data_IF_377458980699
#
_entry.id   IF_377458980699
#
_cell.length_a   1.000
_cell.length_b   1.000
_cell.length_c   1.000
_cell.angle_alpha   90.00
_cell.angle_beta   90.00
_cell.angle_gamma   90.00
#
_symmetry.space_group_name_H-M   'P 1'
#
loop_
_entity.id
_entity.type
_entity.pdbx_description
1 polymer ?
#
# COMPACT_ATOMS: atom_id res chain seq x y z
N UNK A 1 -8.35 -19.13 5.75
CA UNK A 1 -8.94 -18.06 6.87
C UNK A 1 -8.67 -17.34 7.52
N UNK A 2 -8.83 -16.10 8.23
CA UNK A 2 -8.13 -14.73 9.02
C UNK A 2 -9.23 -14.39 9.51
N UNK A 3 -8.79 -14.60 10.96
CA UNK A 3 -9.80 -14.55 12.07
C UNK A 3 -9.58 -13.07 13.08
N UNK A 4 -10.71 -13.16 12.97
CA UNK A 4 -10.67 -11.62 14.21
C UNK A 4 -11.87 -11.44 15.30
N UNK A 5 -11.42 -11.06 16.11
CA UNK A 5 -12.56 -10.76 17.30
C UNK A 5 -13.90 -9.48 16.64
N UNK A 6 -14.76 -9.97 17.19
CA UNK A 6 -15.81 -8.98 16.68
C UNK A 6 -15.07 -7.84 17.14
N UNK A 7 -16.03 -6.54 16.39
CA UNK A 7 -15.27 -5.21 16.58
C UNK A 7 -13.85 -5.03 16.55
N UNK A 8 -12.94 -6.08 16.63
CA UNK A 8 -10.87 -5.89 17.12
C UNK A 8 -10.64 -5.43 15.46
N UNK A 9 -11.07 -5.34 14.46
CA UNK A 9 -10.26 -5.27 12.99
C UNK A 9 -9.51 -4.23 13.55
N UNK A 10 -8.15 -4.43 12.89
CA UNK A 10 -6.94 -3.81 12.74
C UNK A 10 -6.32 -3.42 11.62
N UNK A 11 -5.74 -2.23 11.03
CA UNK A 11 -4.97 -2.49 9.62
C UNK A 11 -3.36 -2.67 9.61
N UNK A 12 -3.69 -4.26 9.98
CA UNK A 12 -2.29 -4.93 10.31
C UNK A 12 -1.77 -5.42 9.02
N UNK A 13 -0.23 -5.51 9.02
CA UNK A 13 0.24 -6.45 7.71
C UNK A 13 -0.58 -7.20 7.41
N UNK A 14 -0.85 -8.26 8.39
CA UNK A 14 -1.67 -9.37 8.01
C UNK A 14 -2.79 -9.29 7.64
N UNK A 15 -3.37 -8.28 8.05
CA UNK A 15 -4.76 -7.91 7.64
C UNK A 15 -4.74 -7.61 5.92
N UNK A 16 -3.83 -6.82 5.74
CA UNK A 16 -3.25 -6.21 4.56
C UNK A 16 -3.57 -7.50 3.76
N UNK A 17 -2.49 -8.51 3.81
CA UNK A 17 -2.22 -9.57 3.09
C UNK A 17 -3.19 -10.60 3.01
N UNK A 18 -4.19 -10.49 3.69
CA UNK A 18 -5.36 -11.46 3.76
C UNK A 18 -5.90 -11.13 2.68
N UNK A 19 -6.77 -9.75 2.91
CA UNK A 19 -6.88 -8.87 1.38
C UNK A 19 -6.79 -9.54 0.47
N UNK A 20 -5.23 -8.80 0.15
CA UNK A 20 -4.50 -9.18 -1.17
C UNK A 20 -4.75 -10.77 -1.48
N UNK A 21 -4.50 -11.19 -0.36
CA UNK A 21 -4.78 -12.53 -1.42
C UNK A 21 -5.76 -13.88 -1.12
N UNK A 22 -7.03 -12.74 -1.06
CA UNK A 22 -8.40 -12.98 -1.28
C UNK A 22 -8.92 -14.42 0.02
N UNK A 23 -8.18 -14.04 1.06
CA UNK A 23 -8.53 -14.85 2.29
C UNK A 23 -9.84 -14.25 2.98
N UNK A 24 -10.67 -15.49 3.31
CA UNK A 24 -11.74 -14.68 3.78
C UNK A 24 -11.17 -14.57 5.22
N UNK A 25 -12.28 -13.24 5.90
CA UNK A 25 -11.97 -12.51 6.96
C UNK A 25 -13.52 -13.13 7.81
N UNK A 26 -13.00 -13.89 9.02
CA UNK A 26 -14.27 -14.00 9.60
C UNK A 26 -14.06 -13.90 11.41
N UNK A 27 -15.15 -13.63 12.56
CA UNK A 27 -14.88 -13.77 13.22
C UNK A 27 -14.29 -14.77 14.49
N UNK A 28 -13.88 -14.98 15.24
CA UNK A 28 -13.08 -16.04 15.89
C UNK A 28 -14.56 -16.99 16.57
N UNK A 29 -15.96 -16.31 16.19
CA UNK A 29 -17.10 -17.25 16.69
C UNK A 29 -17.12 -18.55 15.84
N UNK A 30 -16.61 -18.23 14.56
CA UNK A 30 -16.47 -19.12 13.80
C UNK A 30 -16.37 -20.65 13.72
N UNK A 31 -14.57 -20.32 14.70
CA UNK A 31 -14.21 -22.15 15.42
C UNK A 31 -14.72 -22.51 16.11
N UNK A 32 -15.41 -21.57 17.20
CA UNK A 32 -16.42 -22.06 18.73
C UNK A 32 -17.87 -22.46 18.00
N UNK A 33 -18.09 -22.54 16.96
CA UNK A 33 -19.30 -22.91 16.51
C UNK A 33 -19.41 -24.13 15.43
N UNK A 34 -18.37 -23.90 14.96
CA UNK A 34 -17.81 -25.17 13.79
C UNK A 34 -17.55 -26.44 14.77
N UNK A 35 -16.90 -26.09 15.71
CA UNK A 35 -16.47 -27.04 16.48
C UNK A 35 -17.83 -27.85 17.46
N UNK A 36 -19.05 -26.95 18.29
CA UNK A 36 -19.69 -27.44 18.44
C UNK A 36 -20.84 -28.39 17.58
N UNK A 37 -21.10 -27.88 16.07
CA UNK A 37 -21.70 -28.56 15.14
C UNK A 37 -20.95 -29.52 14.64
N UNK A 38 -19.79 -29.67 15.18
CA UNK A 38 -18.47 -31.08 14.80
C UNK A 38 -18.35 -31.12 13.21
N UNK A 39 -18.55 -29.70 12.77
CA UNK A 39 -18.81 -29.87 11.00
C UNK A 39 -18.02 -28.58 10.85
N UNK A 40 -17.29 -27.90 9.65
CA UNK A 40 -17.04 -26.69 8.71
C UNK A 40 -18.14 -26.09 8.91
N UNK A 41 -18.65 -24.96 9.27
CA UNK A 41 -19.76 -23.65 9.11
C UNK A 41 -19.35 -23.07 7.55
N UNK A 42 -20.75 -22.52 7.20
CA UNK A 42 -20.30 -21.05 6.21
C UNK A 42 -19.49 -20.13 6.56
N UNK A 43 -18.39 -19.77 6.09
CA UNK A 43 -17.59 -18.51 6.30
C UNK A 43 -18.64 -17.40 5.90
N UNK A 44 -19.35 -17.33 5.47
CA UNK A 44 -20.24 -16.30 4.80
C UNK A 44 -20.69 -15.56 5.72
N UNK A 45 -21.61 -16.59 6.70
CA UNK A 45 -22.11 -16.35 7.84
C UNK A 45 -21.37 -15.71 8.92
N UNK A 46 -20.21 -15.53 9.12
CA UNK A 46 -19.69 -15.05 10.15
C UNK A 46 -18.46 -14.11 9.84
N UNK A 47 -18.84 -13.28 8.64
CA UNK A 47 -18.41 -12.00 8.62
C UNK A 47 -18.03 -11.20 9.54
N UNK A 48 -16.77 -10.38 9.88
CA UNK A 48 -16.87 -9.30 11.04
C UNK A 48 -17.89 -8.19 10.37
N UNK A 49 -18.60 -7.65 11.46
CA UNK A 49 -18.83 -6.63 11.17
C UNK A 49 -18.13 -5.11 11.15
N UNK A 50 -17.79 -4.53 10.20
CA UNK A 50 -16.75 -3.67 9.87
C UNK A 50 -17.00 -2.50 9.53
N UNK A 51 -18.59 -1.56 9.72
CA UNK A 51 -19.07 -0.42 9.08
C UNK A 51 -18.28 0.39 9.53
N UNK A 52 -17.89 0.81 10.71
CA UNK A 52 -16.89 1.71 11.12
C UNK A 52 -15.29 1.71 10.19
N UNK A 53 -14.63 0.69 10.18
CA UNK A 53 -13.43 0.73 9.48
C UNK A 53 -13.57 0.97 8.31
N UNK A 54 -14.98 0.27 7.37
CA UNK A 54 -15.12 0.55 6.09
C UNK A 54 -15.14 2.07 5.71
N UNK A 55 -15.73 2.67 6.31
CA UNK A 55 -16.18 4.43 6.34
C UNK A 55 -14.83 4.98 6.85
N UNK A 56 -13.54 4.27 7.77
CA UNK A 56 -12.64 5.45 8.31
C UNK A 56 -11.38 4.92 6.86
N UNK A 57 -11.36 3.75 6.62
CA UNK A 57 -10.09 3.24 5.29
C UNK A 57 -10.96 3.37 4.09
N UNK A 58 -12.20 3.64 3.67
CA UNK A 58 -12.82 3.92 2.33
C UNK A 58 -12.67 2.87 1.65
N UNK A 59 -13.11 1.65 2.37
CA UNK A 59 -12.93 -0.07 1.61
C UNK A 59 -14.54 -0.56 1.97
N UNK A 60 -14.50 -1.40 1.13
CA UNK A 60 -16.24 -1.97 1.41
C UNK A 60 -15.43 -3.72 1.60
N UNK A 61 -15.55 -4.77 2.47
CA UNK A 61 -15.44 -6.04 2.79
C UNK A 61 -16.05 -6.62 2.02
N UNK A 62 -16.96 -6.35 1.41
CA UNK A 62 -17.83 -7.35 0.39
C UNK A 62 -17.40 -6.98 -0.46
N UNK A 63 -16.66 -6.10 -0.78
CA UNK A 63 -16.07 -6.04 -2.73
C UNK A 63 -15.05 -7.10 -2.51
N UNK A 64 -14.14 -7.13 -1.20
CA UNK A 64 -12.98 -7.65 -1.41
C UNK A 64 -12.59 -9.12 -0.58
N UNK A 65 -13.32 -9.30 -0.04
CA UNK A 65 -14.02 -10.61 1.21
C UNK A 65 -13.94 -11.74 -0.42
N UNK A 66 -12.44 -12.49 0.12
CA UNK A 66 -12.50 -13.79 -0.59
C UNK A 66 -12.16 -13.61 -1.82
N UNK A 67 -11.88 -12.19 -2.41
CA UNK A 67 -11.24 -11.95 -3.69
C UNK A 67 -10.10 -11.69 -3.65
N UNK A 68 -9.01 -12.57 -4.53
CA UNK A 68 -7.37 -12.31 -4.67
C UNK A 68 -7.61 -10.79 -5.75
N UNK A 69 -6.65 -10.04 -4.94
CA UNK A 69 -6.33 -8.71 -5.44
C UNK A 69 -4.94 -8.56 -6.45
N UNK A 70 -4.91 -8.29 -7.36
CA UNK A 70 -3.75 -7.80 -8.28
C UNK A 70 -3.88 -6.43 -8.57
N UNK A 71 -4.19 -5.45 -7.84
CA UNK A 71 -4.22 -4.12 -8.36
C UNK A 71 -3.05 -3.35 -8.97
N UNK A 72 -1.73 -3.81 -8.51
CA UNK A 72 -0.62 -3.58 -9.50
C UNK A 72 0.32 -4.16 -10.45
N UNK A 73 -1.09 -5.43 -11.16
CA UNK A 73 -0.63 -5.99 -11.97
C UNK A 73 0.02 -5.06 -13.53
N UNK A 74 0.81 -5.39 -13.45
CA UNK A 74 1.65 -5.11 -14.99
C UNK A 74 2.34 -3.90 -14.30
N UNK A 75 2.14 -3.04 -13.24
CA UNK A 75 3.33 -2.46 -12.88
C UNK A 75 4.45 -2.65 -12.08
N UNK A 76 5.54 -1.84 -12.22
CA UNK A 76 7.13 -1.77 -11.74
C UNK A 76 6.40 -0.79 -10.12
N UNK A 77 7.32 -0.93 -9.33
CA UNK A 77 7.32 -0.41 -8.27
C UNK A 77 8.59 -0.02 -7.55
N UNK A 78 9.33 1.23 -7.60
CA UNK A 78 10.36 1.92 -7.30
C UNK A 78 9.91 2.64 -5.50
N UNK A 79 10.93 1.91 -4.74
CA UNK A 79 10.95 2.45 -3.39
C UNK A 79 12.11 3.70 -3.31
N UNK A 80 11.54 4.97 -3.11
CA UNK A 80 13.05 5.89 -2.59
C UNK A 80 14.22 5.21 -1.57
N UNK A 81 15.28 5.31 -1.76
CA UNK A 81 16.05 4.74 -0.53
C UNK A 81 15.93 5.47 0.65
N UNK A 82 15.24 6.90 0.80
CA UNK A 82 14.73 7.16 1.72
C UNK A 82 13.67 6.56 2.67
N UNK A 83 12.61 6.04 1.64
CA UNK A 83 11.11 5.44 2.33
C UNK A 83 11.81 3.61 2.31
N UNK A 84 12.71 3.21 1.35
CA UNK A 84 13.15 2.15 2.30
C UNK A 84 13.75 1.69 3.35
N UNK A 85 14.39 2.34 4.06
CA UNK A 85 15.15 2.94 5.47
C UNK A 85 14.41 2.86 6.46
N UNK A 86 12.93 3.10 6.21
CA UNK A 86 12.01 3.24 7.26
C UNK A 86 11.27 1.93 7.58
N UNK A 87 11.96 1.00 6.51
CA UNK A 87 11.22 -0.33 6.59
C UNK A 87 12.02 -1.40 7.42
N UNK A 88 11.80 -1.77 8.46
CA UNK A 88 12.43 -3.01 9.30
C UNK A 88 13.29 -4.25 8.66
N UNK A 89 12.21 -4.39 7.82
CA UNK A 89 12.14 -5.84 6.49
C UNK A 89 11.45 -5.46 5.78
N UNK A 90 12.94 -4.59 4.42
CA UNK A 90 12.01 -4.79 3.29
C UNK A 90 11.86 -5.75 2.47
N UNK A 91 12.00 -6.76 2.46
CA UNK A 91 12.10 -8.14 1.67
C UNK A 91 10.70 -8.75 2.14
N UNK A 92 9.70 -8.36 2.95
CA UNK A 92 8.99 -8.80 3.23
C UNK A 92 7.77 -7.62 2.43
N UNK A 93 7.84 -6.52 2.93
CA UNK A 93 7.41 -5.50 1.30
C UNK A 93 7.86 -5.84 0.15
N UNK A 94 9.14 -6.29 -0.22
CA UNK A 94 8.97 -6.77 -1.52
C UNK A 94 8.30 -7.58 -2.12
N UNK A 95 8.13 -8.72 -1.44
CA UNK A 95 7.34 -9.92 -0.90
C UNK A 95 5.57 -9.81 -1.75
N UNK A 96 5.14 -8.84 -0.63
CA UNK A 96 4.12 -8.43 -0.76
C UNK A 96 3.86 -7.73 -2.18
N UNK A 97 4.26 -7.05 -2.90
CA UNK A 97 3.93 -6.07 -4.06
C UNK A 97 4.13 -6.78 -5.14
N UNK A 98 4.80 -8.12 -5.12
CA UNK A 98 4.69 -9.20 -5.68
C UNK A 98 3.46 -10.10 -6.11
N UNK A 99 3.20 -10.65 -4.72
CA UNK A 99 1.76 -10.97 -4.23
C UNK A 99 0.59 -10.34 -5.00
N UNK A 100 1.35 -9.13 -5.43
CA UNK A 100 -0.07 -8.04 -5.73
C UNK A 100 0.18 -8.25 -7.44
N UNK A 101 1.06 -8.74 -8.30
CA UNK A 101 1.32 -8.53 -9.19
C UNK A 101 2.52 -6.89 -9.97
N UNK A 102 2.60 -6.85 -8.58
CA UNK A 102 4.22 -5.61 -9.07
C UNK A 102 5.20 -6.55 -8.86
N UNK A 103 6.27 -5.63 -9.43
CA UNK A 103 7.84 -5.95 -9.32
C UNK A 103 8.22 -4.64 -9.08
N UNK A 104 9.08 -5.09 -7.80
CA UNK A 104 9.99 -4.18 -7.67
C UNK A 104 11.26 -4.00 -8.12
N UNK A 105 11.67 -2.80 -8.32
CA UNK A 105 12.68 -2.63 -8.95
C UNK A 105 13.60 -1.71 -8.18
N UNK A 106 15.16 -2.05 -8.18
CA UNK A 106 16.09 -1.53 -7.76
C UNK A 106 16.38 0.18 -8.32
N UNK A 107 16.08 0.51 -9.76
CA UNK A 107 16.37 1.80 -10.51
C UNK A 107 15.09 2.21 -10.85
N UNK A 108 14.88 3.61 -10.95
CA UNK A 108 13.80 4.02 -11.59
C UNK A 108 13.69 3.78 -13.08
N UNK A 109 15.38 3.84 -13.75
CA UNK A 109 15.36 4.20 -14.80
C UNK A 109 15.74 2.24 -15.26
N UNK A 110 14.62 1.56 -14.71
CA UNK A 110 14.53 -0.05 -15.45
C UNK A 110 13.51 0.28 -16.73
N UNK A 111 13.78 -0.26 -17.66
CA UNK A 111 12.81 -0.80 -18.88
C UNK A 111 11.58 -1.26 -18.73
N UNK A 112 10.99 -0.40 -17.91
CA UNK A 112 9.44 -0.72 -17.40
C UNK A 112 8.65 0.36 -17.76
N UNK A 113 7.67 -0.14 -18.67
CA UNK A 113 6.49 1.38 -19.11
C UNK A 113 5.80 2.06 -18.20
N UNK A 114 5.54 1.45 -16.96
CA UNK A 114 4.62 1.59 -15.93
C UNK A 114 5.34 1.56 -14.63
N UNK A 115 5.75 2.59 -14.36
CA UNK A 115 6.42 2.54 -12.83
C UNK A 115 6.23 3.64 -11.76
N UNK A 116 5.48 2.99 -10.80
CA UNK A 116 4.87 3.75 -9.43
C UNK A 116 6.53 4.37 -8.57
N UNK A 117 6.11 4.97 -8.35
CA UNK A 117 7.51 5.99 -7.52
C UNK A 117 7.06 6.20 -5.94
N UNK A 118 6.90 5.20 -5.14
CA UNK A 118 6.65 5.37 -3.89
C UNK A 118 7.85 6.28 -2.90
N UNK A 119 7.72 7.55 -1.84
CA UNK A 119 8.52 7.88 -1.47
C UNK A 119 7.82 8.25 0.29
N UNK A 120 9.29 8.81 0.58
CA UNK A 120 8.50 9.33 2.19
C UNK A 120 8.24 10.56 2.28
N UNK A 121 7.31 10.85 2.85
CA UNK A 121 6.54 12.07 3.00
C UNK A 121 7.52 13.17 3.39
N UNK A 122 8.34 13.26 4.06
CA UNK A 122 9.44 14.19 4.62
C UNK A 122 10.52 14.09 4.01
N UNK A 123 11.62 14.90 3.88
CA UNK A 123 12.85 14.94 3.70
C UNK A 123 13.42 13.75 3.01
N UNK A 124 12.63 13.58 1.48
CA UNK A 124 12.96 12.50 0.47
C UNK A 124 13.54 13.34 -0.89
N UNK A 125 14.96 13.45 -0.51
CA UNK A 125 15.55 14.47 -1.74
C UNK A 125 15.69 13.65 -2.82
N UNK A 126 15.51 12.38 -3.14
CA UNK A 126 15.49 11.77 -4.64
C UNK A 126 13.89 11.90 -4.77
N UNK A 127 12.58 11.78 -3.58
CA UNK A 127 11.80 12.43 -4.15
C UNK A 127 10.95 13.33 -5.21
N UNK A 128 12.29 15.01 -4.23
CA UNK A 128 11.86 16.08 -4.53
C UNK A 128 12.79 16.16 -5.77
N UNK A 129 13.92 15.36 -6.28
CA UNK A 129 14.51 15.62 -7.44
C UNK A 129 13.86 15.43 -8.61
N UNK A 130 12.79 13.83 -7.98
CA UNK A 130 12.40 13.20 -9.07
C UNK A 130 10.96 13.88 -9.71
N UNK A 131 10.44 14.89 -9.26
CA UNK A 131 9.37 15.71 -9.01
C UNK A 131 9.95 16.92 -10.05
N UNK A 132 10.76 17.28 -9.71
CA UNK A 132 11.72 18.38 -10.17
C UNK A 132 11.69 18.12 -11.97
N UNK A 133 12.28 16.75 -11.51
CA UNK A 133 12.65 15.27 -13.16
C UNK A 133 11.07 16.04 -14.10
N UNK A 134 9.66 16.15 -13.10
CA UNK A 134 8.50 15.72 -13.99
C UNK A 134 7.73 14.23 -13.48
N UNK A 135 8.39 13.45 -12.96
CA UNK A 135 7.78 12.42 -12.25
C UNK A 135 6.72 12.48 -11.04
N UNK A 136 5.66 11.48 -11.35
CA UNK A 136 4.83 11.79 -10.03
C UNK A 136 5.42 10.61 -8.97
N UNK A 137 5.44 11.28 -7.77
CA UNK A 137 6.05 10.36 -6.75
C UNK A 137 4.99 10.22 -5.81
N UNK A 138 4.62 9.00 -5.35
CA UNK A 138 2.96 8.77 -4.03
C UNK A 138 3.83 8.33 -2.75
N UNK A 139 2.83 8.90 -1.79
CA UNK A 139 2.77 7.86 -0.70
C UNK A 139 2.66 6.95 -0.17
N UNK A 140 3.56 6.04 0.70
CA UNK A 140 3.59 4.91 0.92
C UNK A 140 2.29 3.75 1.44
N UNK A 141 0.87 4.67 1.50
CA UNK A 141 -0.22 4.58 2.00
C UNK A 141 -0.87 4.19 0.42
N UNK A 142 -0.64 4.81 -0.78
CA UNK A 142 -1.43 4.30 -2.12
C UNK A 142 -1.80 2.50 -1.28
N UNK A 143 -0.36 1.76 -1.68
CA UNK A 143 -0.38 0.77 -2.02
C UNK A 143 -1.19 -0.23 -1.00
N UNK A 144 -1.16 0.36 0.46
CA UNK A 144 -2.50 -0.19 1.22
C UNK A 144 -3.73 -0.23 0.83
N UNK A 145 -3.94 0.99 0.48
CA UNK A 145 -5.19 1.48 0.06
C UNK A 145 -6.04 1.28 -1.05
N UNK A 146 -4.73 0.52 -2.28
CA UNK A 146 -5.25 0.18 -3.66
C UNK A 146 -5.46 -1.33 -3.11
N UNK A 147 -5.29 -2.00 -2.43
CA UNK A 147 -5.54 -3.48 -1.51
C UNK A 147 -6.98 -3.38 -0.58
N UNK A 148 -7.19 -2.24 -0.01
CA UNK A 148 -8.56 -2.16 0.37
C UNK A 148 -9.31 -2.05 -0.20
N UNK A 149 -9.05 -1.08 -1.22
CA UNK A 149 -10.09 -0.51 -2.49
C UNK A 149 -10.59 -1.63 -3.83
N UNK A 150 -9.33 -2.49 -3.47
CA UNK A 150 -8.87 -3.50 -4.97
C UNK A 150 -9.09 -2.95 -5.86
N UNK A 151 -8.64 -1.79 -6.42
CA UNK A 151 -8.34 -0.99 -7.21
C UNK A 151 -6.72 -0.12 -6.89
N UNK A 152 -5.90 0.44 -8.14
CA UNK A 152 -5.24 1.34 -8.38
C UNK A 152 -5.98 2.49 -8.96
N UNK A 153 -5.55 3.77 -8.00
CA UNK A 153 -6.34 5.52 -8.93
C UNK A 153 -4.51 6.02 -8.50
N UNK A 154 -4.11 6.20 -9.72
CA UNK A 154 -2.94 7.08 -9.86
C UNK A 154 -3.47 8.50 -10.22
N UNK A 155 -4.68 8.68 -10.50
CA UNK A 155 -5.16 10.09 -10.97
C UNK A 155 -5.55 10.98 -9.72
N UNK A 156 -6.34 10.23 -8.88
CA UNK A 156 -6.43 11.10 -7.65
C UNK A 156 -5.41 11.84 -6.99
N UNK A 157 -5.23 13.15 -6.84
CA UNK A 157 -4.31 13.81 -5.82
C UNK A 157 -3.86 13.17 -4.12
N UNK A 158 -4.81 12.33 -3.58
CA UNK A 158 -4.62 11.54 -2.60
C UNK A 158 -3.74 11.12 -1.66
N UNK A 159 -2.60 10.95 -2.57
CA UNK A 159 -1.28 10.25 -2.75
C UNK A 159 -0.42 10.48 -3.34
N UNK A 160 -0.59 11.73 -4.23
CA UNK A 160 0.36 12.49 -4.61
C UNK A 160 1.45 13.01 -3.49
N UNK A 161 3.02 13.06 -3.94
CA UNK A 161 3.69 14.10 -3.06
C UNK A 161 3.78 15.21 -4.11
N UNK A 162 3.77 16.31 -3.50
CA UNK A 162 4.12 17.46 -4.23
C UNK A 162 5.34 18.12 -3.81
N UNK A 163 6.41 18.07 -4.65
CA UNK A 163 7.53 18.90 -4.29
C UNK A 163 7.46 20.10 -3.14
N UNK A 164 8.43 19.96 -2.14
CA UNK A 164 8.47 21.45 -1.27
C UNK A 164 9.16 22.34 -1.72
N UNK A 165 8.46 23.08 -2.03
CA UNK A 165 9.44 24.62 -2.64
C UNK A 165 10.61 24.72 -1.61
N UNK A 166 11.54 24.44 -2.18
CA UNK A 166 13.12 24.92 -1.13
C UNK A 166 13.24 26.42 -1.61
N UNK A 167 12.84 27.02 -0.86
CA UNK A 167 12.78 28.72 -0.58
C UNK A 167 14.61 28.65 -0.61
N UNK A 168 15.53 29.33 -1.57
CA UNK A 168 16.45 29.91 -1.46
C UNK A 168 18.00 28.99 -1.66
N UNK A 169 17.89 28.58 -2.69
CA UNK A 169 19.82 28.23 -3.11
C UNK A 169 19.95 30.04 -4.02
N UNK A 170 20.38 30.52 -3.04
CA UNK A 170 20.99 31.93 -3.53
C UNK A 170 22.33 31.88 -4.33
N UNK A 171 22.04 32.02 -6.07
CA UNK A 171 23.14 31.91 -6.44
C UNK A 171 24.12 32.78 -5.58
N UNK A 172 25.45 32.07 -6.33
CA UNK A 172 26.61 32.22 -5.50
C UNK A 172 27.10 32.83 -6.60
N UNK A 173 27.37 34.50 -6.57
CA UNK A 173 27.56 35.65 -7.80
C UNK A 173 29.05 35.06 -8.28
N UNK A 174 29.26 35.48 -9.49
CA UNK A 174 31.32 35.08 -9.72
C UNK A 174 31.87 35.84 -9.05
N UNK A 175 32.64 34.72 -9.42
CA UNK A 175 34.30 35.46 -8.53
C UNK A 175 34.62 35.95 -9.19
N UNK A 176 35.17 37.84 -8.98
CA UNK A 176 35.69 38.33 -9.33
C UNK A 176 37.29 37.86 -8.91
N UNK A 177 38.24 37.52 -10.49
CA UNK A 177 39.30 37.21 -10.14
C UNK A 177 40.16 38.76 -10.15
N UNK A 178 41.31 39.39 -9.34
CA UNK A 178 41.80 40.06 -9.43
C UNK A 178 43.35 39.61 -9.60
#
# INVERSE_FOLDING_TARGET
>A
MYSVRDGGLAKTMKFIQAIALGIPIVTDKWLAESAKAECFLDLSTFKPLVAQQEKEWGFSLEKVWGVAQTPFKGYAIYFTPALRKTYTNFREMEKACQTLGAKVVAKQTSKHDKIIVLAAEEGDQDADQLIEDGKECYHKDLLTTSILRGNLDLESDEFKIKAKHCKGRRAKGPRKST
#
